data_IF_105648446162
#
_entry.id   IF_105648446162
#
_cell.length_a   1.000
_cell.length_b   1.000
_cell.length_c   1.000
_cell.angle_alpha   90.00
_cell.angle_beta   90.00
_cell.angle_gamma   90.00
#
_symmetry.space_group_name_H-M   'P 1'
#
loop_
_entity.id
_entity.type
_entity.pdbx_description
1 polymer ?
#
# COMPACT_ATOMS: atom_id res chain seq x y z
N UNK A 1 15.98 5.01 -11.29
CA UNK A 1 15.40 4.25 -10.52
C UNK A 1 15.06 5.41 -9.38
N UNK A 2 13.92 5.63 -9.01
CA UNK A 2 13.70 6.33 -7.91
C UNK A 2 13.78 5.83 -6.76
N UNK A 3 14.70 6.84 -5.88
CA UNK A 3 14.89 6.53 -4.43
C UNK A 3 14.31 6.95 -3.22
N UNK A 4 14.46 6.46 -2.15
CA UNK A 4 13.64 6.34 -0.99
C UNK A 4 13.83 7.98 -0.64
N UNK A 5 12.75 8.04 -1.01
CA UNK A 5 12.48 9.82 -0.47
C UNK A 5 12.63 10.07 1.34
N UNK A 6 13.13 10.16 1.50
CA UNK A 6 13.85 10.52 2.94
C UNK A 6 12.76 11.98 3.50
N UNK A 7 12.15 12.12 2.43
CA UNK A 7 11.53 13.91 3.07
C UNK A 7 9.74 13.43 3.82
N UNK A 8 9.95 12.45 2.86
CA UNK A 8 8.93 11.68 3.81
C UNK A 8 8.36 11.06 4.69
N UNK A 9 9.70 10.62 5.08
CA UNK A 9 9.63 9.82 6.28
C UNK A 9 9.56 10.31 7.72
N UNK A 10 9.09 9.52 8.51
CA UNK A 10 8.95 10.39 9.96
C UNK A 10 9.91 11.29 10.74
N UNK A 11 11.41 10.28 10.38
CA UNK A 11 12.18 11.58 11.16
C UNK A 11 12.25 13.26 10.38
N UNK A 12 12.52 13.53 9.52
CA UNK A 12 12.28 13.91 8.76
C UNK A 12 11.25 15.02 8.64
N UNK A 13 9.63 14.29 8.76
CA UNK A 13 8.54 15.43 9.12
C UNK A 13 8.51 15.65 10.25
N UNK A 14 9.19 15.19 11.49
CA UNK A 14 9.07 15.46 12.65
C UNK A 14 9.87 16.44 13.09
N UNK A 15 11.58 16.27 12.04
CA UNK A 15 12.13 17.27 12.83
C UNK A 15 11.61 18.67 12.03
N UNK A 16 10.63 19.06 11.11
CA UNK A 16 10.48 20.28 10.39
C UNK A 16 9.64 20.54 11.27
N UNK A 17 8.73 19.99 12.51
CA UNK A 17 7.67 20.64 12.84
C UNK A 17 8.34 20.98 14.65
N UNK A 18 9.68 20.24 14.92
CA UNK A 18 10.34 21.18 16.18
C UNK A 18 10.20 22.34 15.90
N UNK A 19 9.78 23.24 14.39
CA UNK A 19 10.46 24.42 14.24
C UNK A 19 8.97 25.01 14.13
N UNK A 20 7.97 24.31 13.63
CA UNK A 20 6.69 25.76 13.70
C UNK A 20 6.78 26.58 15.29
N UNK A 21 5.78 27.77 14.62
CA UNK A 21 4.97 28.33 15.79
C UNK A 21 4.37 27.91 16.92
N UNK A 22 4.48 28.55 17.54
CA UNK A 22 3.57 28.04 19.12
C UNK A 22 3.22 29.29 19.85
N UNK A 23 1.79 29.01 20.83
CA UNK A 23 1.51 29.72 21.87
C UNK A 23 2.42 29.61 22.92
N UNK A 24 2.89 30.91 23.37
CA UNK A 24 3.43 30.59 25.21
C UNK A 24 2.49 30.82 26.08
N UNK A 25 0.71 30.44 25.74
CA UNK A 25 0.19 30.47 26.71
C UNK A 25 0.25 29.25 28.04
N UNK A 26 0.76 28.55 27.40
CA UNK A 26 0.91 27.17 28.18
C UNK A 26 2.02 26.83 28.49
N UNK A 27 2.88 27.93 28.61
CA UNK A 27 4.37 27.62 29.17
C UNK A 27 4.27 28.90 30.06
N UNK A 28 3.27 30.10 30.07
CA UNK A 28 3.10 31.06 31.46
C UNK A 28 2.61 30.06 32.84
N UNK A 29 1.87 28.87 32.32
CA UNK A 29 0.72 28.48 33.44
C UNK A 29 2.08 27.27 34.47
N UNK A 30 3.44 27.32 33.76
CA UNK A 30 4.05 26.27 34.41
C UNK A 30 5.07 27.27 35.81
N UNK A 31 5.23 26.77 36.85
CA UNK A 31 5.78 27.42 38.16
C UNK A 31 7.28 27.72 37.55
N UNK A 32 7.72 27.19 36.22
CA UNK A 32 9.30 28.34 36.34
C UNK A 32 9.64 29.89 35.24
N UNK A 33 7.61 29.93 35.18
CA UNK A 33 7.50 31.27 34.26
C UNK A 33 7.84 32.51 35.39
N UNK A 34 7.96 32.24 36.60
CA UNK A 34 8.63 33.56 37.42
C UNK A 34 9.92 33.70 36.95
N UNK A 35 10.39 32.59 36.78
CA UNK A 35 11.99 32.93 36.86
C UNK A 35 12.54 32.91 35.29
N UNK A 36 11.67 32.97 34.21
CA UNK A 36 12.23 33.24 33.03
C UNK A 36 11.79 34.91 33.16
N UNK A 37 10.99 35.12 33.69
CA UNK A 37 10.34 36.71 33.55
C UNK A 37 11.31 37.81 33.71
N UNK A 38 12.86 37.62 34.44
CA UNK A 38 13.16 38.46 35.07
C UNK A 38 14.75 38.81 33.82
N UNK A 39 14.77 37.55 32.61
CA UNK A 39 15.62 38.17 32.02
C UNK A 39 15.50 39.17 30.83
N UNK A 40 16.62 39.30 30.65
CA UNK A 40 16.47 40.12 29.30
C UNK A 40 16.27 39.86 28.03
N UNK A 41 16.43 39.03 27.40
CA UNK A 41 15.95 37.57 26.27
C UNK A 41 14.86 37.04 26.60
N UNK A 42 13.72 37.75 27.78
CA UNK A 42 12.45 36.82 28.15
C UNK A 42 11.69 36.42 26.56
N UNK A 43 11.63 37.06 25.69
CA UNK A 43 10.26 36.84 24.54
C UNK A 43 11.82 35.29 23.51
N UNK A 44 12.80 35.63 23.64
CA UNK A 44 13.45 35.23 22.72
C UNK A 44 13.63 33.22 23.42
N UNK A 45 13.60 33.42 25.28
CA UNK A 45 13.89 32.46 25.97
C UNK A 45 12.35 31.59 26.14
N UNK A 46 11.21 32.27 25.89
CA UNK A 46 9.75 31.93 25.88
C UNK A 46 9.80 30.98 24.31
N UNK A 47 10.21 31.72 23.70
CA UNK A 47 9.58 31.07 21.92
C UNK A 47 10.33 29.54 22.37
N UNK A 48 11.53 29.54 22.39
CA UNK A 48 12.47 27.94 22.84
C UNK A 48 11.52 27.54 23.58
N UNK A 49 11.32 27.67 24.43
CA UNK A 49 10.68 26.78 25.97
C UNK A 49 9.29 26.47 25.84
N UNK A 50 8.71 27.25 24.88
CA UNK A 50 7.29 26.88 24.74
C UNK A 50 7.37 26.15 23.26
N UNK A 51 7.91 25.98 22.42
CA UNK A 51 8.39 25.09 21.26
C UNK A 51 8.71 23.93 21.90
N UNK A 52 9.58 23.72 22.80
CA UNK A 52 10.08 22.17 23.67
C UNK A 52 8.95 21.79 24.51
N UNK A 53 7.95 22.72 24.85
CA UNK A 53 6.60 22.15 25.81
C UNK A 53 6.16 21.13 24.59
N UNK A 54 5.98 21.95 23.24
CA UNK A 54 5.12 21.55 22.60
C UNK A 54 5.40 20.53 21.75
N UNK A 55 6.93 20.32 21.92
CA UNK A 55 7.49 19.27 21.02
C UNK A 55 7.40 18.01 21.81
N UNK A 56 7.41 17.90 23.15
CA UNK A 56 7.37 17.06 24.21
C UNK A 56 6.04 16.54 24.18
N UNK A 57 4.93 17.80 23.99
CA UNK A 57 3.29 17.13 23.86
C UNK A 57 3.42 16.13 22.67
N UNK A 58 3.82 16.64 21.48
CA UNK A 58 3.71 16.07 19.84
C UNK A 58 4.25 14.31 20.26
N UNK A 59 5.12 14.03 20.64
CA UNK A 59 5.49 12.99 21.21
C UNK A 59 4.55 11.77 21.78
N UNK A 60 3.48 12.24 22.91
CA UNK A 60 2.34 11.95 23.48
C UNK A 60 1.11 11.17 22.07
N UNK A 61 0.67 12.81 21.10
CA UNK A 61 -0.22 12.56 20.94
C UNK A 61 -0.22 12.34 19.51
N UNK A 62 1.07 12.60 18.74
CA UNK A 62 1.27 11.86 17.55
C UNK A 62 2.39 11.47 16.91
N UNK A 63 3.53 10.93 17.99
CA UNK A 63 4.41 10.40 17.51
C UNK A 63 4.75 9.29 18.59
N UNK A 64 3.74 8.38 19.19
CA UNK A 64 3.56 7.55 20.70
C UNK A 64 4.46 6.38 20.01
N UNK A 65 4.70 6.22 18.23
CA UNK A 65 5.43 5.22 18.16
C UNK A 65 6.75 4.65 18.52
N UNK A 66 7.52 5.60 18.56
CA UNK A 66 8.92 5.62 18.88
C UNK A 66 9.28 6.55 20.09
N UNK A 67 8.56 6.81 21.46
CA UNK A 67 8.86 7.83 21.67
C UNK A 67 10.20 7.99 22.24
N UNK A 68 11.29 6.65 22.74
CA UNK A 68 12.52 7.17 22.80
C UNK A 68 12.85 8.07 21.86
N UNK A 69 13.45 7.30 20.48
CA UNK A 69 13.60 8.37 19.53
C UNK A 69 13.48 9.69 19.51
N UNK A 70 12.47 9.89 19.56
CA UNK A 70 11.48 11.76 19.84
C UNK A 70 11.79 12.25 20.78
N UNK A 71 12.72 11.51 21.86
CA UNK A 71 12.86 12.44 22.96
C UNK A 71 14.59 12.38 23.00
N UNK A 72 15.36 11.88 22.02
CA UNK A 72 16.60 11.87 21.43
C UNK A 72 16.34 13.52 20.32
N UNK A 73 15.50 13.05 19.43
CA UNK A 73 14.94 14.11 18.30
C UNK A 73 14.93 15.60 18.64
N UNK A 74 13.96 15.95 19.98
CA UNK A 74 14.01 16.70 20.86
C UNK A 74 15.00 17.56 21.58
N UNK A 75 15.60 16.44 21.89
CA UNK A 75 17.18 17.27 22.61
C UNK A 75 18.23 17.24 22.18
N UNK A 76 18.35 16.89 21.06
CA UNK A 76 19.53 17.59 19.79
C UNK A 76 18.69 18.60 19.07
N UNK A 77 17.89 19.02 18.83
CA UNK A 77 17.11 20.51 18.56
C UNK A 77 17.19 21.30 19.19
N UNK A 78 16.48 21.08 20.75
CA UNK A 78 16.80 22.01 21.58
C UNK A 78 18.23 22.22 22.05
N UNK A 79 19.24 21.44 21.93
CA UNK A 79 20.88 21.71 21.71
C UNK A 79 21.21 23.06 20.58
N UNK A 80 21.01 22.19 20.09
CA UNK A 80 21.25 23.19 18.54
C UNK A 80 20.77 24.48 18.42
N UNK A 81 19.66 24.82 19.29
CA UNK A 81 18.86 25.84 19.47
C UNK A 81 19.13 27.19 20.48
N UNK A 82 20.21 26.39 21.38
CA UNK A 82 20.72 27.11 22.26
C UNK A 82 22.52 26.99 22.11
N UNK A 83 22.81 26.32 21.40
CA UNK A 83 24.24 26.43 20.84
C UNK A 83 24.90 27.81 20.27
N UNK A 84 24.09 28.77 19.44
CA UNK A 84 24.69 29.89 19.77
C UNK A 84 24.56 31.04 21.05
N UNK A 85 24.01 30.46 22.22
CA UNK A 85 24.21 31.68 23.31
C UNK A 85 25.58 31.25 23.99
N UNK A 86 26.30 31.95 24.93
CA UNK A 86 26.82 31.89 25.68
C UNK A 86 26.85 30.97 26.72
N UNK A 87 27.65 30.54 27.61
CA UNK A 87 27.81 29.11 28.50
C UNK A 87 26.70 29.57 29.46
N UNK A 88 27.12 30.60 30.24
CA UNK A 88 26.05 31.24 31.39
C UNK A 88 24.54 31.29 30.88
N UNK A 89 24.03 31.74 29.89
CA UNK A 89 23.07 31.78 29.05
C UNK A 89 22.40 30.11 28.93
N UNK A 90 23.46 29.24 28.47
CA UNK A 90 23.41 27.81 27.66
C UNK A 90 22.48 27.39 29.27
N UNK A 91 23.46 27.20 30.28
CA UNK A 91 23.43 26.51 31.52
C UNK A 91 21.87 26.76 32.08
N UNK A 92 21.33 28.34 32.52
CA UNK A 92 20.00 28.68 32.12
C UNK A 92 19.00 27.94 31.35
N UNK A 93 19.08 28.40 30.25
CA UNK A 93 18.60 27.72 29.35
C UNK A 93 18.47 26.34 29.49
N UNK A 94 19.30 25.39 29.87
CA UNK A 94 19.20 24.18 30.23
C UNK A 94 18.74 23.54 31.56
N UNK A 95 18.80 24.76 32.10
CA UNK A 95 17.78 24.59 33.67
C UNK A 95 16.22 24.92 33.17
N UNK A 96 16.33 25.78 32.80
CA UNK A 96 14.66 26.10 32.60
C UNK A 96 14.08 24.76 31.56
N UNK A 97 14.33 24.35 30.73
CA UNK A 97 14.13 23.11 29.84
C UNK A 97 13.59 21.92 30.67
N UNK A 98 15.04 21.80 31.65
CA UNK A 98 14.86 20.55 32.06
C UNK A 98 13.52 20.44 33.32
N UNK A 99 13.18 21.75 33.44
CA UNK A 99 11.74 21.81 34.69
C UNK A 99 10.58 21.47 33.57
N UNK A 100 10.82 21.88 31.91
CA UNK A 100 9.87 21.67 30.98
C UNK A 100 9.63 20.40 30.84
N UNK A 101 11.12 19.55 30.43
CA UNK A 101 10.66 18.09 30.48
C UNK A 101 10.59 17.21 31.62
N UNK A 102 10.33 18.17 32.78
CA UNK A 102 9.47 17.29 34.44
C UNK A 102 8.33 17.89 33.92
N UNK A 103 7.54 18.53 33.51
CA UNK A 103 6.52 19.08 33.70
C UNK A 103 5.41 18.07 32.82
N UNK A 104 5.80 17.27 31.60
CA UNK A 104 4.97 16.96 30.84
C UNK A 104 5.48 15.03 30.79
N UNK A 105 4.04 14.55 31.25
CA UNK A 105 4.13 13.27 32.03
C UNK A 105 3.14 12.62 31.11
N UNK A 106 3.04 11.18 31.48
CA UNK A 106 2.31 10.31 29.95
C UNK A 106 1.27 10.19 30.92
N UNK A 107 0.12 10.50 30.07
CA UNK A 107 -1.43 10.51 30.79
C UNK A 107 -1.93 9.14 31.69
N UNK A 108 -1.15 8.28 31.51
CA UNK A 108 -1.39 6.64 32.00
C UNK A 108 -0.67 6.32 33.27
N UNK A 109 0.51 6.98 33.47
CA UNK A 109 1.56 6.49 33.77
C UNK A 109 1.84 8.34 34.82
N UNK A 110 0.82 8.00 35.97
CA UNK A 110 0.89 9.24 36.72
C UNK A 110 2.52 9.41 37.01
N UNK A 111 2.89 10.57 37.07
CA UNK A 111 4.70 11.00 37.69
C UNK A 111 5.79 10.67 36.60
N UNK A 112 5.34 9.59 35.86
CA UNK A 112 6.43 9.07 34.73
C UNK A 112 6.42 10.42 33.60
N UNK A 113 8.22 11.18 33.59
CA UNK A 113 8.49 11.91 32.29
C UNK A 113 8.42 11.64 30.84
N UNK A 114 7.78 11.89 30.18
CA UNK A 114 8.01 11.31 28.57
C UNK A 114 9.18 11.09 28.15
N UNK A 115 9.70 13.02 28.66
CA UNK A 115 11.48 12.28 28.07
C UNK A 115 12.34 12.78 29.32
N UNK A 116 13.29 12.70 29.62
CA UNK A 116 14.87 13.13 29.90
C UNK A 116 15.44 14.16 28.99
N UNK A 117 16.02 15.23 29.89
CA UNK A 117 16.93 16.21 29.59
C UNK A 117 18.45 15.61 29.45
N UNK A 118 19.02 15.32 28.19
CA UNK A 118 20.57 15.16 28.08
C UNK A 118 21.20 16.14 28.61
N UNK A 119 21.70 16.28 29.43
CA UNK A 119 22.28 17.37 30.29
C UNK A 119 23.71 17.67 29.48
N UNK A 120 23.96 16.40 28.82
CA UNK A 120 25.51 17.04 28.46
C UNK A 120 25.18 17.22 26.77
N UNK A 121 24.55 18.46 26.75
CA UNK A 121 24.77 19.31 25.14
C UNK A 121 26.40 19.03 24.06
N UNK A 122 26.08 17.61 23.68
CA UNK A 122 27.35 17.56 23.24
C UNK A 122 27.26 18.44 21.38
N UNK A 123 27.37 19.43 21.21
CA UNK A 123 27.40 20.26 20.44
C UNK A 123 28.47 20.03 19.06
N UNK A 124 28.65 19.16 19.28
CA UNK A 124 29.89 17.63 18.49
C UNK A 124 29.41 17.97 17.25
N UNK A 125 30.20 17.58 16.42
CA UNK A 125 30.28 17.18 14.53
C UNK A 125 29.60 15.09 15.10
N UNK A 126 30.28 14.84 16.11
CA UNK A 126 29.74 13.87 16.70
C UNK A 126 28.21 13.63 17.05
N UNK A 127 27.72 14.35 17.54
CA UNK A 127 26.59 14.48 17.56
C UNK A 127 25.71 14.78 16.53
N UNK A 128 26.19 15.42 15.56
CA UNK A 128 25.45 15.28 14.25
C UNK A 128 25.30 14.28 13.29
N UNK A 129 26.30 13.65 13.53
CA UNK A 129 26.76 12.61 12.75
C UNK A 129 25.53 10.78 13.25
N UNK A 130 25.54 11.19 14.85
CA UNK A 130 24.87 10.25 15.60
C UNK A 130 23.16 10.84 15.17
N UNK A 131 23.21 11.99 15.18
CA UNK A 131 21.78 12.31 14.91
C UNK A 131 20.94 11.68 13.62
N UNK A 132 21.75 11.79 12.62
CA UNK A 132 21.62 11.27 10.71
C UNK A 132 21.71 9.87 11.02
N UNK A 133 22.63 9.15 12.50
CA UNK A 133 22.83 7.54 12.14
C UNK A 133 21.31 6.81 12.59
N UNK A 134 21.11 7.91 13.53
CA UNK A 134 19.48 7.21 14.33
C UNK A 134 18.32 7.60 12.97
N UNK A 135 18.61 8.59 12.43
CA UNK A 135 17.39 9.03 11.39
C UNK A 135 17.28 7.93 10.45
N UNK A 136 18.81 7.74 9.71
CA UNK A 136 18.98 6.60 9.14
C UNK A 136 18.25 4.80 9.73
N UNK A 137 18.86 4.64 10.78
CA UNK A 137 18.39 3.60 11.20
C UNK A 137 16.87 3.47 11.42
N UNK A 138 15.92 4.24 12.04
CA UNK A 138 14.47 4.38 11.58
C UNK A 138 13.84 4.14 10.35
N UNK A 139 14.44 4.91 9.51
CA UNK A 139 14.30 4.97 7.93
C UNK A 139 14.34 3.71 7.44
N UNK A 140 15.40 2.98 7.82
CA UNK A 140 16.13 1.97 7.03
C UNK A 140 15.15 0.62 7.82
N UNK A 141 14.67 0.90 8.88
CA UNK A 141 13.27 -0.21 10.05
C UNK A 141 12.40 -0.24 9.46
N UNK A 142 11.83 1.09 8.99
CA UNK A 142 10.71 1.39 8.42
C UNK A 142 10.25 1.08 6.72
N UNK A 143 11.14 0.96 6.19
CA UNK A 143 11.47 0.56 4.83
C UNK A 143 11.97 -0.65 4.75
N UNK A 144 12.35 -1.94 5.80
CA UNK A 144 12.69 -2.68 5.91
C UNK A 144 12.31 -3.95 5.09
N UNK A 145 12.58 -5.57 5.52
CA UNK A 145 12.02 -6.70 4.65
C UNK A 145 10.31 -6.43 4.60
N UNK A 146 9.57 -6.13 5.94
CA UNK A 146 8.35 -6.38 6.12
C UNK A 146 7.55 -5.48 5.28
N UNK A 147 8.31 -4.49 4.41
CA UNK A 147 7.19 -3.29 3.74
C UNK A 147 7.38 -3.62 2.62
N UNK A 148 8.65 -4.25 2.18
CA UNK A 148 8.94 -4.32 0.95
C UNK A 148 7.92 -5.52 -0.10
N UNK A 149 7.51 -4.78 -1.28
CA UNK A 149 6.21 -5.73 -1.76
C UNK A 149 7.11 -6.72 -3.20
N UNK A 150 7.60 -5.65 -4.02
CA UNK A 150 7.97 -6.44 -5.10
C UNK A 150 9.51 -6.52 -4.99
N UNK A 151 10.14 -6.71 -5.85
CA UNK A 151 11.43 -7.02 -6.45
C UNK A 151 12.40 -5.56 -6.53
N UNK A 152 11.82 -4.56 -7.30
CA UNK A 152 12.22 -3.19 -7.33
C UNK A 152 12.00 -2.35 -5.96
N UNK A 153 10.99 -2.89 -5.29
CA UNK A 153 11.54 -1.67 -3.80
C UNK A 153 12.09 -2.64 -3.63
N UNK A 154 12.44 -3.44 -3.18
CA UNK A 154 13.96 -4.80 -2.51
C UNK A 154 14.90 -3.92 -3.06
N UNK A 155 15.28 -3.66 -4.80
CA UNK A 155 16.23 -3.21 -5.07
C UNK A 155 17.06 -1.38 -5.06
N UNK A 156 15.81 -1.12 -4.65
CA UNK A 156 15.26 0.39 -4.19
C UNK A 156 15.97 0.94 -2.63
N UNK A 157 15.25 -0.09 -2.03
CA UNK A 157 16.19 -0.14 -0.90
C UNK A 157 17.56 -0.53 -0.52
N UNK A 158 18.26 -1.23 -1.03
CA UNK A 158 19.43 -1.82 -0.84
C UNK A 158 20.11 -0.77 -1.64
N UNK A 159 19.86 -0.11 -2.55
CA UNK A 159 20.78 0.92 -3.08
C UNK A 159 20.59 2.23 -1.97
N UNK A 160 19.60 2.67 -1.83
CA UNK A 160 19.53 3.77 -0.47
C UNK A 160 20.21 3.22 0.73
N UNK A 161 20.49 1.83 1.26
CA UNK A 161 21.37 1.14 2.02
C UNK A 161 22.78 1.51 1.53
N UNK A 162 23.06 0.71 0.80
CA UNK A 162 24.57 1.23 -0.07
C UNK A 162 25.00 2.75 0.07
N UNK A 163 24.11 3.70 -0.24
CA UNK A 163 24.29 5.00 -0.49
C UNK A 163 24.92 5.35 0.89
N UNK A 164 24.14 5.02 2.00
CA UNK A 164 24.23 5.29 3.34
C UNK A 164 25.58 4.72 3.92
N UNK A 165 25.84 3.78 3.77
CA UNK A 165 27.06 2.97 3.77
C UNK A 165 28.39 3.93 3.40
N UNK A 166 28.64 3.70 2.10
CA UNK A 166 29.31 4.97 1.64
C UNK A 166 29.63 6.55 2.26
N UNK A 167 27.89 7.31 2.39
CA UNK A 167 27.78 8.43 3.36
C UNK A 167 29.05 8.34 4.60
N UNK A 168 28.45 7.14 5.48
CA UNK A 168 28.45 7.12 6.98
C UNK A 168 30.55 6.80 6.93
N UNK A 169 30.78 5.66 6.11
CA UNK A 169 32.12 5.50 5.56
C UNK A 169 33.08 7.04 5.89
N UNK A 170 32.51 7.80 4.54
CA UNK A 170 33.29 8.86 3.94
C UNK A 170 33.20 9.86 5.70
N UNK A 171 32.35 9.92 6.26
CA UNK A 171 32.26 10.75 7.43
C UNK A 171 33.43 10.35 8.78
N UNK A 172 33.36 9.02 8.57
CA UNK A 172 34.34 8.87 9.48
C UNK A 172 35.85 8.68 9.27
N UNK A 173 35.79 8.34 7.83
CA UNK A 173 36.91 8.75 7.45
C UNK A 173 37.40 10.19 7.53
N UNK A 174 37.22 11.21 7.27
CA UNK A 174 37.06 12.63 7.48
C UNK A 174 37.22 13.24 8.84
N UNK A 175 36.54 12.65 9.90
CA UNK A 175 36.55 12.99 11.05
C UNK A 175 36.66 12.00 12.23
N UNK A 176 37.19 11.22 12.20
CA UNK A 176 37.24 10.12 12.80
C UNK A 176 39.19 9.74 12.95
N UNK A 177 40.05 10.52 12.97
CA UNK A 177 41.17 9.84 13.68
C UNK A 177 41.77 9.25 14.71
N UNK A 178 42.27 8.08 15.10
CA UNK A 178 42.69 7.25 15.87
C UNK A 178 43.92 8.58 16.69
N UNK A 179 44.19 8.49 18.06
CA UNK A 179 43.33 7.89 19.51
C UNK A 179 41.92 8.44 20.03
N UNK A 180 41.91 9.25 19.08
CA UNK A 180 40.84 10.46 19.61
C UNK A 180 39.50 10.12 19.65
N UNK A 181 39.54 9.16 18.60
CA UNK A 181 37.52 8.57 18.14
C UNK A 181 37.73 7.06 18.26
N UNK A 182 36.72 6.55 18.94
CA UNK A 182 36.31 5.33 18.82
C UNK A 182 34.90 4.96 18.48
N UNK A 183 35.14 3.93 17.36
CA UNK A 183 33.83 3.89 16.65
C UNK A 183 33.00 3.53 17.76
N UNK A 184 33.18 2.52 18.75
CA UNK A 184 32.51 2.23 19.73
C UNK A 184 31.31 3.54 20.34
N UNK A 185 31.39 4.61 20.52
CA UNK A 185 31.38 5.78 20.66
C UNK A 185 30.14 5.97 19.74
N UNK A 186 29.90 5.75 18.06
CA UNK A 186 28.72 6.07 17.57
C UNK A 186 27.84 4.96 17.40
N UNK A 187 27.50 4.73 18.69
CA UNK A 187 25.95 3.42 19.08
C UNK A 187 25.03 3.63 19.58
N UNK A 188 24.00 3.68 18.70
CA UNK A 188 22.90 4.00 19.20
C UNK A 188 21.81 2.42 20.24
N UNK A 189 22.17 1.83 19.70
CA UNK A 189 21.76 0.15 20.07
C UNK A 189 22.83 -0.71 19.51
N UNK A 190 22.45 -1.62 19.74
CA UNK A 190 23.11 -3.36 19.17
C UNK A 190 23.02 -3.31 17.43
N UNK A 191 21.58 -2.74 16.55
CA UNK A 191 21.07 -2.87 15.67
C UNK A 191 21.70 -1.90 14.42
N UNK A 192 21.36 -0.53 15.28
CA UNK A 192 22.34 0.93 14.63
C UNK A 192 23.22 1.38 15.37
N UNK A 193 24.69 1.07 14.66
CA UNK A 193 25.80 1.14 15.05
C UNK A 193 26.96 1.78 14.27
N UNK A 194 27.95 1.81 14.34
CA UNK A 194 29.12 2.52 12.87
C UNK A 194 30.17 1.79 13.26
N UNK A 195 30.04 0.51 14.66
CA UNK A 195 31.25 -0.30 14.78
C UNK A 195 31.03 -1.60 14.34
N UNK A 196 29.28 -1.73 14.04
CA UNK A 196 29.05 -2.93 13.46
C UNK A 196 28.20 -2.58 12.25
N UNK A 197 28.95 -2.39 10.89
CA UNK A 197 28.50 -1.94 9.64
C UNK A 197 27.59 -2.56 8.93
N UNK A 198 28.25 -4.48 9.39
CA UNK A 198 27.34 -5.32 8.66
C UNK A 198 25.61 -5.31 8.72
N UNK A 199 25.27 -5.30 10.22
CA UNK A 199 24.09 -5.08 10.83
C UNK A 199 23.24 -3.74 10.76
N UNK A 200 24.37 -2.63 10.71
CA UNK A 200 23.56 -1.23 10.64
C UNK A 200 23.41 -1.15 9.07
N UNK A 201 23.90 -1.61 8.40
CA UNK A 201 24.14 -1.45 6.58
C UNK A 201 23.24 -2.69 5.98
N UNK A 202 22.43 -3.36 6.41
CA UNK A 202 22.32 -4.93 5.62
C UNK A 202 21.82 -4.65 4.23
N UNK A 203 22.32 -5.55 3.51
CA UNK A 203 22.22 -5.91 2.00
C UNK A 203 21.17 -6.90 2.08
N UNK A 204 19.74 -6.92 1.49
CA UNK A 204 18.95 -8.00 0.94
C UNK A 204 18.92 -8.85 0.18
N UNK A 205 19.19 -9.86 -0.37
CA UNK A 205 19.18 -10.30 -1.31
C UNK A 205 17.88 -10.70 -2.03
N UNK A 206 17.59 -9.28 -2.94
CA UNK A 206 16.25 -9.29 -3.27
C UNK A 206 16.35 -10.66 -4.32
N UNK A 207 16.49 -11.26 -4.97
CA UNK A 207 16.43 -12.39 -5.85
C UNK A 207 16.14 -13.97 -5.00
N UNK A 208 16.53 -13.60 -4.19
CA UNK A 208 15.66 -15.10 -2.48
C UNK A 208 14.67 -14.77 -2.45
N UNK A 209 14.39 -13.07 -1.89
CA UNK A 209 13.19 -12.79 -1.57
C UNK A 209 11.66 -13.05 -2.45
N UNK A 210 12.19 -12.97 -3.85
CA UNK A 210 11.10 -12.59 -4.35
C UNK A 210 11.12 -14.36 -5.62
N UNK A 211 12.44 -15.13 -5.66
CA UNK A 211 12.22 -16.22 -6.28
C UNK A 211 11.20 -17.41 -5.68
N UNK A 212 10.53 -16.87 -4.68
CA UNK A 212 9.36 -17.76 -4.40
C UNK A 212 7.97 -17.04 -4.90
N UNK A 213 7.95 -16.42 -5.18
CA UNK A 213 6.62 -15.35 -6.08
C UNK A 213 6.44 -16.36 -7.56
N UNK A 214 7.81 -16.13 -8.23
CA UNK A 214 7.60 -16.65 -9.87
C UNK A 214 6.81 -18.49 -9.70
N UNK A 215 6.85 -18.85 -8.48
CA UNK A 215 6.10 -20.11 -7.86
C UNK A 215 4.56 -19.75 -7.67
N UNK A 216 3.92 -18.53 -7.43
CA UNK A 216 2.75 -18.44 -7.04
C UNK A 216 2.17 -17.20 -7.70
N UNK A 217 2.71 -17.14 -9.22
CA UNK A 217 1.36 -16.78 -9.85
C UNK A 217 0.74 -17.92 -9.64
N UNK A 218 -0.64 -17.90 -9.76
CA UNK A 218 -1.49 -18.99 -9.63
C UNK A 218 -1.89 -19.79 -11.43
N UNK A 219 -0.85 -20.35 -12.00
CA UNK A 219 -1.07 -21.04 -12.73
C UNK A 219 -2.87 -21.81 -13.05
N UNK A 220 -3.27 -21.33 -13.77
CA UNK A 220 -4.62 -21.58 -13.84
C UNK A 220 -4.82 -23.02 -13.43
N UNK A 221 -4.76 -23.56 -12.23
CA UNK A 221 -5.37 -24.98 -11.97
C UNK A 221 -6.49 -25.24 -12.35
N UNK A 222 -6.22 -26.07 -13.80
CA UNK A 222 -7.31 -26.93 -14.16
C UNK A 222 -7.29 -28.01 -13.57
N UNK A 223 -8.42 -28.04 -11.98
CA UNK A 223 -8.88 -28.72 -11.41
C UNK A 223 -9.74 -29.58 -12.54
N UNK A 224 -9.05 -30.33 -12.87
CA UNK A 224 -9.75 -31.59 -13.30
C UNK A 224 -10.91 -31.98 -12.09
N UNK A 225 -12.16 -31.15 -12.30
CA UNK A 225 -13.18 -31.55 -11.53
C UNK A 225 -13.70 -32.80 -12.28
N UNK A 226 -13.64 -33.87 -11.22
CA UNK A 226 -13.85 -35.08 -10.72
C UNK A 226 -15.35 -35.22 -12.00
N UNK A 227 -15.65 -36.48 -12.26
CA UNK A 227 -16.53 -36.76 -13.15
C UNK A 227 -17.84 -37.07 -12.55
N UNK A 228 -18.03 -36.71 -10.89
CA UNK A 228 -18.50 -36.55 -9.89
C UNK A 228 -19.27 -35.02 -9.62
N UNK A 229 -18.62 -34.50 -9.73
CA UNK A 229 -18.64 -33.20 -9.54
C UNK A 229 -19.64 -32.52 -11.01
N UNK A 230 -18.89 -32.90 -12.37
CA UNK A 230 -19.26 -32.32 -13.80
C UNK A 230 -20.80 -32.96 -14.03
N UNK A 231 -21.19 -34.14 -13.46
CA UNK A 231 -22.65 -34.77 -13.62
C UNK A 231 -23.13 -33.94 -12.41
N UNK A 232 -22.80 -33.88 -11.24
CA UNK A 232 -24.03 -33.04 -10.63
C UNK A 232 -24.11 -31.59 -10.67
N UNK A 233 -23.35 -31.18 -11.62
CA UNK A 233 -23.63 -29.54 -11.91
C UNK A 233 -24.21 -29.54 -13.17
N UNK A 234 -24.59 -30.73 -13.95
CA UNK A 234 -25.20 -30.90 -15.18
C UNK A 234 -26.67 -31.12 -14.64
N UNK A 235 -26.82 -32.18 -13.62
CA UNK A 235 -28.14 -32.35 -12.71
C UNK A 235 -28.66 -30.78 -12.68
N UNK A 236 -27.86 -30.43 -11.98
CA UNK A 236 -28.56 -28.88 -10.83
C UNK A 236 -28.87 -27.66 -12.15
N UNK A 237 -28.13 -27.81 -13.21
CA UNK A 237 -28.19 -27.00 -14.19
C UNK A 237 -29.73 -27.51 -15.16
N UNK A 238 -29.82 -28.75 -15.26
CA UNK A 238 -31.28 -28.93 -15.85
C UNK A 238 -32.39 -29.27 -14.80
N UNK A 239 -32.21 -29.09 -13.98
CA UNK A 239 -33.43 -28.65 -12.77
C UNK A 239 -33.43 -27.27 -12.81
N UNK A 240 -32.81 -26.50 -12.90
CA UNK A 240 -32.85 -24.88 -12.76
C UNK A 240 -33.59 -24.22 -14.08
N UNK A 241 -33.22 -24.75 -15.24
CA UNK A 241 -33.36 -25.03 -16.32
C UNK A 241 -34.84 -24.83 -16.69
N UNK A 242 -35.31 -26.42 -16.39
CA UNK A 242 -36.29 -27.07 -15.87
C UNK A 242 -37.37 -26.00 -15.33
N UNK A 243 -37.06 -25.31 -14.04
CA UNK A 243 -38.12 -24.73 -13.26
C UNK A 243 -38.08 -23.38 -13.82
N UNK A 244 -37.04 -22.92 -14.30
CA UNK A 244 -37.29 -21.69 -15.37
C UNK A 244 -38.19 -21.78 -16.27
N UNK A 245 -38.20 -22.92 -17.10
CA UNK A 245 -39.08 -22.75 -18.25
C UNK A 245 -40.21 -22.98 -17.36
N UNK A 246 -40.38 -23.50 -16.45
CA UNK A 246 -42.04 -23.67 -15.68
C UNK A 246 -42.55 -21.98 -14.98
N UNK A 247 -41.29 -21.17 -14.56
CA UNK A 247 -41.45 -20.01 -14.64
C UNK A 247 -42.08 -18.94 -15.89
N UNK A 248 -41.65 -19.09 -17.13
CA UNK A 248 -41.78 -18.59 -17.99
C UNK A 248 -42.56 -18.29 -18.26
N UNK A 249 -43.59 -20.02 -18.74
CA UNK A 249 -44.60 -20.30 -18.76
C UNK A 249 -45.82 -20.01 -17.99
N UNK A 250 -45.42 -20.13 -16.44
CA UNK A 250 -46.48 -19.34 -15.49
C UNK A 250 -46.78 -17.85 -15.49
N UNK A 251 -45.41 -17.28 -15.16
CA UNK A 251 -45.36 -15.76 -15.20
C UNK A 251 -44.68 -15.17 -16.47
N UNK A 252 -44.65 -15.28 -17.33
CA UNK A 252 -44.33 -14.40 -18.60
C UNK A 252 -45.82 -14.82 -19.82
N UNK A 253 -46.16 -13.90 -20.34
CA UNK A 253 -47.30 -14.06 -21.66
C UNK A 253 -46.50 -14.75 -22.74
N UNK A 254 -45.52 -15.38 -22.92
CA UNK A 254 -45.14 -16.36 -23.70
C UNK A 254 -46.05 -17.14 -24.73
N UNK A 255 -46.63 -17.62 -23.99
CA UNK A 255 -48.05 -18.42 -24.63
C UNK A 255 -48.87 -17.39 -25.65
N UNK A 256 -49.09 -16.08 -25.32
CA UNK A 256 -49.87 -15.58 -26.11
C UNK A 256 -49.28 -14.70 -27.51
N UNK A 257 -47.39 -14.97 -27.21
CA UNK A 257 -46.68 -14.28 -28.00
C UNK A 257 -46.14 -15.38 -29.35
N UNK A 258 -46.38 -16.97 -28.65
CA UNK A 258 -46.61 -18.37 -29.54
C UNK A 258 -47.72 -17.88 -29.99
N UNK A 259 -49.03 -18.07 -29.93
CA UNK A 259 -50.44 -18.38 -30.49
C UNK A 259 -50.31 -16.63 -31.54
N UNK A 260 -49.75 -15.41 -31.01
CA UNK A 260 -49.67 -14.41 -32.52
C UNK A 260 -48.74 -14.72 -33.34
N UNK A 261 -47.43 -16.07 -33.65
CA UNK A 261 -46.74 -15.76 -34.02
C UNK A 261 -47.61 -17.42 -34.96
N UNK A 262 -47.97 -18.33 -34.17
CA UNK A 262 -48.96 -19.77 -34.84
C UNK A 262 -49.99 -19.04 -35.93
N UNK A 263 -50.78 -17.88 -35.49
CA UNK A 263 -51.95 -17.41 -36.04
C UNK A 263 -51.13 -16.67 -37.72
N UNK A 264 -50.12 -15.52 -37.97
CA UNK A 264 -48.92 -15.35 -38.62
C UNK A 264 -49.10 -16.27 -39.51
N UNK A 265 -48.75 -16.97 -39.21
CA UNK A 265 -48.27 -18.63 -40.09
C UNK A 265 -49.56 -18.97 -40.86
N UNK A 266 -50.85 -19.39 -40.26
CA UNK A 266 -51.77 -19.41 -41.26
C UNK A 266 -52.21 -18.74 -41.89
N UNK A 267 -52.86 -17.49 -41.37
CA UNK A 267 -53.11 -16.23 -42.66
C UNK A 267 -51.63 -16.29 -43.83
N UNK A 268 -50.56 -16.27 -43.55
CA UNK A 268 -49.65 -16.88 -44.83
C UNK A 268 -50.22 -17.51 -45.53
N UNK A 269 -50.55 -18.49 -44.81
CA UNK A 269 -50.79 -20.11 -46.19
C UNK A 269 -51.88 -19.77 -46.77
N UNK A 270 -53.03 -19.12 -45.87
CA UNK A 270 -54.36 -19.08 -46.36
C UNK A 270 -54.47 -18.07 -47.87
N UNK A 271 -53.22 -17.04 -47.21
CA UNK A 271 -53.01 -16.19 -48.23
C UNK A 271 -52.71 -16.81 -49.52
N UNK A 272 -51.86 -17.52 -49.79
CA UNK A 272 -51.26 -18.21 -50.87
C UNK A 272 -52.16 -19.34 -51.10
N UNK A 273 -53.02 -19.78 -50.78
CA UNK A 273 -53.81 -21.02 -51.11
C UNK A 273 -55.32 -20.22 -51.94
N UNK A 274 -55.52 -18.96 -51.43
CA UNK A 274 -56.58 -18.03 -52.22
C UNK A 274 -56.06 -17.73 -53.45
N UNK A 275 -54.88 -17.23 -53.63
CA UNK A 275 -53.99 -17.19 -55.07
C UNK A 275 -54.04 -18.32 -55.88
N UNK A 276 -53.82 -19.49 -55.79
CA UNK A 276 -53.85 -20.68 -56.70
C UNK A 276 -55.46 -21.24 -56.21
N UNK A 277 -56.69 -20.71 -56.11
CA UNK A 277 -57.68 -21.35 -56.35
C UNK A 277 -58.94 -20.36 -57.55
N UNK A 278 -58.38 -19.39 -57.22
CA UNK A 278 -58.52 -18.51 -58.37
C UNK A 278 -58.49 -18.56 -59.43
N UNK A 279 -57.40 -19.39 -60.14
CA UNK A 279 -56.28 -19.84 -60.95
C UNK A 279 -56.96 -21.06 -61.26
N UNK A 280 -57.44 -22.16 -61.24
CA UNK A 280 -58.22 -23.41 -61.15
C UNK A 280 -59.60 -23.60 -61.71
N UNK A 281 -60.17 -22.59 -61.12
CA UNK A 281 -61.93 -22.84 -61.47
C UNK A 281 -62.19 -22.53 -63.35
N UNK A 282 -61.14 -22.54 -64.28
CA UNK A 282 -61.59 -21.88 -65.55
C UNK A 282 -60.92 -22.51 -66.48
N UNK A 283 -60.75 -23.94 -66.06
CA UNK A 283 -61.03 -24.81 -67.70
C UNK A 283 -61.43 -25.70 -67.85
N UNK A 284 -62.55 -26.44 -68.31
CA UNK A 284 -63.58 -27.49 -68.65
C UNK A 284 -63.00 -28.47 -69.38
N UNK A 285 -63.05 -29.57 -69.34
CA UNK A 285 -63.33 -30.83 -70.21
C UNK A 285 -62.96 -30.46 -71.37
N UNK A 286 -62.04 -31.93 -71.96
CA UNK A 286 -62.43 -32.85 -72.75
C UNK A 286 -62.17 -34.40 -73.32
N UNK A 287 -62.67 -35.30 -73.12
CA UNK A 287 -62.77 -36.68 -73.24
C UNK A 287 -61.86 -37.07 -74.57
N UNK A 288 -60.87 -38.12 -74.35
CA UNK A 288 -61.21 -39.24 -75.56
C UNK A 288 -60.23 -40.52 -75.26
N UNK A 289 -61.12 -41.99 -75.11
CA UNK A 289 -61.06 -43.28 -75.37
C UNK A 289 -59.87 -43.79 -75.55
N UNK A 290 -59.18 -45.01 -74.62
CA UNK A 290 -58.49 -46.03 -74.43
C UNK A 290 -58.65 -47.53 -75.59
N UNK A 291 -57.67 -47.56 -76.57
CA UNK A 291 -57.22 -48.85 -76.74
C UNK A 291 -56.02 -48.71 -77.69
N UNK A 292 -55.09 -49.59 -77.23
CA UNK A 292 -53.89 -49.96 -78.46
C UNK A 292 -52.51 -49.88 -77.76
N UNK A 293 -52.39 -51.67 -77.29
CA UNK A 293 -51.02 -52.39 -77.28
C UNK A 293 -49.89 -52.02 -77.24
N UNK A 294 -48.49 -52.34 -76.42
CA UNK A 294 -47.64 -53.58 -76.91
C UNK A 294 -47.05 -53.17 -77.56
N UNK A 295 -45.87 -52.36 -76.81
CA UNK A 295 -44.08 -52.15 -77.84
C UNK A 295 -43.22 -52.75 -76.39
N UNK A 296 -42.41 -53.93 -76.63
CA UNK A 296 -41.37 -54.31 -75.86
C UNK A 296 -40.17 -53.32 -75.27
N UNK A 297 -39.60 -52.79 -74.63
CA UNK A 297 -37.95 -52.40 -74.46
C UNK A 297 -37.36 -53.78 -73.97
N UNK A 298 -36.24 -53.83 -74.63
CA UNK A 298 -34.78 -54.20 -74.01
C UNK A 298 -34.12 -53.31 -73.10
N UNK A 299 -33.88 -54.23 -72.18
CA UNK A 299 -32.71 -53.82 -71.02
C UNK A 299 -31.32 -54.02 -71.14
N UNK A 300 -30.38 -54.01 -71.84
CA UNK A 300 -28.86 -54.35 -71.68
C UNK A 300 -28.33 -53.61 -70.41
N UNK A 301 -27.23 -54.68 -69.88
CA UNK A 301 -26.77 -54.17 -68.78
C UNK A 301 -25.30 -54.45 -69.41
N UNK A 302 -24.22 -53.44 -69.26
CA UNK A 302 -22.97 -53.65 -69.48
C UNK A 302 -22.28 -53.52 -68.26
N UNK A 303 -21.47 -54.84 -67.88
CA UNK A 303 -20.41 -54.74 -66.61
C UNK A 303 -19.11 -54.61 -66.96
N UNK A 304 -18.34 -54.13 -65.83
CA UNK A 304 -17.28 -54.17 -65.64
C UNK A 304 -15.94 -54.79 -65.38
N UNK A 305 -15.09 -54.18 -66.37
CA UNK A 305 -14.00 -55.15 -65.99
C UNK A 305 -12.42 -53.89 -66.01
N UNK A 306 -11.32 -54.03 -65.65
CA UNK A 306 -10.53 -55.05 -64.57
C UNK A 306 -10.29 -53.94 -64.13
#
# INVERSE_FOLDING_TARGET
>A
MSDIDENKQIPHIFNKRLDESTSTSKLKGLSIYSGISIWDDKEEIEEILSKLLRNIGLIISEYSGNPKKRCRDVNHWFNEKIKAYSDIKRRSFSGYATAVFNAVKWPRENEKKVCDRDKNPNFSEKAKLMKKLDDYCEIRDNNGCNVLKNKNECLKFNSYIKRKKEYFSGQITNNCNPPDCKLEDYKIDENCSLYNTDITFPEINCDVLYKKEVLQEPVPVIKERSPLEIGFFIIVSFILFYLFILFLEKFTPVGSILNRFRRRKYDIKRNIERVFDDKHSLYNSDTITADSENKRYYIEYARPHN
#
